data_IF_777745014438
#
_entry.id   IF_777745014438
#
_cell.length_a   1.000
_cell.length_b   1.000
_cell.length_c   1.000
_cell.angle_alpha   90.00
_cell.angle_beta   90.00
_cell.angle_gamma   90.00
#
_symmetry.space_group_name_H-M   'P 1'
#
loop_
_entity.id
_entity.type
_entity.pdbx_description
1 polymer ?
#
# COMPACT_ATOMS: atom_id res chain seq x y z
N UNK A 1 -14.65 25.19 -18.55
CA UNK A 1 -14.37 23.48 -18.71
C UNK A 1 -15.09 22.61 -18.60
N UNK A 2 -16.15 22.03 -19.20
CA UNK A 2 -16.71 20.68 -18.26
C UNK A 2 -16.04 19.70 -17.75
N UNK A 3 -15.69 19.24 -16.87
CA UNK A 3 -14.93 18.28 -16.04
C UNK A 3 -15.31 16.84 -16.78
N UNK A 4 -15.80 16.59 -16.90
CA UNK A 4 -16.55 15.61 -17.75
C UNK A 4 -15.43 15.18 -19.03
N UNK A 5 -14.82 16.21 -19.47
CA UNK A 5 -14.17 16.12 -20.87
C UNK A 5 -12.44 16.36 -20.57
N UNK A 6 -12.20 16.64 -18.73
CA UNK A 6 -10.52 16.11 -18.71
C UNK A 6 -11.07 15.02 -18.41
N UNK A 7 -11.54 13.85 -17.61
CA UNK A 7 -11.80 12.80 -17.17
C UNK A 7 -11.98 11.88 -18.37
N UNK A 8 -12.57 12.52 -19.67
CA UNK A 8 -12.72 11.60 -20.85
C UNK A 8 -11.15 11.83 -21.45
N UNK A 9 -10.72 12.69 -21.43
CA UNK A 9 -9.23 13.01 -21.62
C UNK A 9 -8.19 12.28 -21.37
N UNK A 10 -8.33 12.47 -19.96
CA UNK A 10 -6.92 11.80 -19.52
C UNK A 10 -7.52 9.82 -19.78
N UNK A 11 -8.55 9.36 -19.60
CA UNK A 11 -8.97 8.04 -19.41
C UNK A 11 -8.70 7.39 -20.58
N UNK A 12 -8.89 8.05 -22.02
CA UNK A 12 -8.56 7.59 -23.08
C UNK A 12 -7.25 7.59 -23.86
N UNK A 13 -5.78 8.18 -22.76
CA UNK A 13 -4.75 8.47 -23.38
C UNK A 13 -4.27 7.21 -22.25
N UNK A 14 -4.51 6.46 -21.47
CA UNK A 14 -3.72 5.46 -21.01
C UNK A 14 -3.44 4.62 -21.69
N UNK A 15 -2.41 4.02 -22.15
CA UNK A 15 -1.82 3.32 -23.06
C UNK A 15 -2.46 1.78 -23.12
N UNK A 16 -3.15 1.66 -24.25
CA UNK A 16 -3.26 0.42 -25.20
C UNK A 16 -2.49 -0.26 -24.79
N UNK A 17 -1.14 -0.09 -24.91
CA UNK A 17 0.03 -0.52 -24.75
C UNK A 17 0.59 -1.50 -23.30
N UNK A 18 -0.15 -0.85 -22.31
CA UNK A 18 0.16 -2.23 -21.22
C UNK A 18 -0.60 -3.28 -20.90
N UNK A 19 -1.56 -3.23 -21.43
CA UNK A 19 -2.67 -4.09 -21.45
C UNK A 19 -2.38 -5.25 -22.53
N UNK A 20 -1.78 -5.03 -23.30
CA UNK A 20 -0.76 -5.85 -24.43
C UNK A 20 0.42 -6.47 -23.84
N UNK A 21 1.18 -5.57 -23.24
CA UNK A 21 2.07 -6.00 -22.59
C UNK A 21 1.81 -7.25 -21.27
N UNK A 22 0.68 -6.97 -20.14
CA UNK A 22 0.16 -7.92 -19.35
C UNK A 22 0.12 -9.31 -20.01
N UNK A 23 -0.98 -9.21 -21.05
CA UNK A 23 -1.25 -10.20 -21.58
C UNK A 23 -0.05 -11.27 -22.16
N UNK A 24 0.61 -10.59 -23.01
CA UNK A 24 2.33 -11.24 -23.57
C UNK A 24 3.03 -11.52 -22.64
N UNK A 25 3.27 -10.94 -21.04
CA UNK A 25 4.06 -11.36 -20.39
C UNK A 25 3.06 -12.62 -19.63
N UNK A 26 1.80 -12.79 -19.40
CA UNK A 26 0.96 -13.72 -18.62
C UNK A 26 0.92 -15.43 -19.90
N UNK A 27 0.48 -14.98 -20.91
CA UNK A 27 0.70 -15.84 -21.69
C UNK A 27 2.50 -16.58 -22.07
N UNK A 28 3.55 -15.74 -21.41
CA UNK A 28 4.82 -16.47 -21.66
C UNK A 28 5.11 -17.37 -20.21
N UNK A 29 4.64 -16.74 -19.36
CA UNK A 29 4.70 -17.07 -17.55
C UNK A 29 3.70 -18.49 -18.02
N UNK A 30 2.53 -18.71 -18.78
CA UNK A 30 1.93 -20.00 -19.01
C UNK A 30 2.78 -20.58 -19.76
N UNK A 31 3.41 -20.08 -20.72
CA UNK A 31 4.55 -21.37 -21.65
C UNK A 31 5.68 -21.80 -20.67
N UNK A 32 6.20 -21.04 -19.97
CA UNK A 32 7.26 -21.43 -18.89
C UNK A 32 6.43 -22.51 -18.28
N UNK A 33 5.09 -22.54 -17.54
CA UNK A 33 4.88 -23.52 -16.91
C UNK A 33 4.48 -24.48 -17.39
N UNK A 34 4.18 -24.59 -18.63
CA UNK A 34 3.85 -25.60 -19.61
C UNK A 34 5.21 -26.33 -19.53
N UNK A 35 6.55 -25.41 -19.96
CA UNK A 35 7.39 -26.28 -20.06
C UNK A 35 7.95 -26.64 -18.77
N UNK A 36 7.96 -26.58 -17.68
CA UNK A 36 8.25 -27.05 -16.49
C UNK A 36 7.22 -28.26 -16.24
N UNK A 37 6.18 -28.50 -16.56
CA UNK A 37 5.28 -29.48 -16.44
C UNK A 37 5.99 -30.73 -17.34
N UNK A 38 6.14 -30.17 -18.30
CA UNK A 38 7.01 -30.86 -19.55
C UNK A 38 8.31 -31.59 -18.98
N UNK A 39 9.24 -31.10 -17.99
CA UNK A 39 10.22 -31.20 -17.53
C UNK A 39 9.92 -32.64 -16.06
N UNK A 40 9.19 -31.94 -15.84
CA UNK A 40 8.60 -32.83 -14.62
C UNK A 40 8.19 -34.52 -14.87
N UNK A 41 7.61 -34.19 -16.32
CA UNK A 41 6.85 -35.80 -16.68
C UNK A 41 8.26 -36.51 -17.16
N UNK A 42 9.20 -36.12 -17.75
CA UNK A 42 10.59 -36.49 -19.45
C UNK A 42 11.48 -36.88 -18.10
N UNK A 43 11.34 -36.52 -16.72
CA UNK A 43 12.41 -37.15 -15.49
C UNK A 43 12.45 -38.50 -15.27
N UNK A 44 11.02 -38.88 -15.82
CA UNK A 44 10.70 -40.72 -15.33
C UNK A 44 11.43 -42.29 -16.36
N UNK A 45 11.71 -41.04 -17.83
CA UNK A 45 11.88 -41.56 -18.51
C UNK A 45 13.45 -41.79 -19.19
N UNK A 46 14.28 -42.64 -19.32
CA UNK A 46 15.74 -42.79 -20.02
C UNK A 46 16.76 -41.79 -19.84
N UNK A 47 18.07 -42.03 -19.61
CA UNK A 47 19.20 -40.90 -19.31
C UNK A 47 19.98 -40.31 -20.17
N UNK A 48 19.64 -41.14 -21.48
CA UNK A 48 20.19 -40.32 -23.51
C UNK A 48 18.90 -39.53 -23.45
N UNK A 49 17.89 -39.70 -23.59
CA UNK A 49 16.48 -38.59 -23.69
C UNK A 49 16.35 -37.58 -23.02
N UNK A 50 16.80 -37.66 -21.77
CA UNK A 50 16.61 -36.64 -20.92
C UNK A 50 17.69 -35.35 -20.90
N UNK A 51 19.07 -35.91 -21.53
CA UNK A 51 20.13 -34.78 -21.43
C UNK A 51 19.83 -34.09 -22.77
N UNK A 52 19.28 -34.79 -24.06
CA UNK A 52 18.80 -33.99 -25.07
C UNK A 52 17.86 -32.92 -24.79
N UNK A 53 16.68 -33.33 -23.88
CA UNK A 53 15.54 -32.56 -23.37
C UNK A 53 15.74 -31.67 -22.46
N UNK A 54 16.86 -31.71 -21.57
CA UNK A 54 17.04 -30.66 -20.54
C UNK A 54 18.18 -29.46 -21.57
N UNK A 55 19.36 -30.28 -22.37
CA UNK A 55 19.85 -28.20 -23.62
C UNK A 55 18.29 -28.27 -24.28
N UNK A 56 17.14 -28.62 -24.93
CA UNK A 56 16.30 -28.31 -25.63
C UNK A 56 15.93 -27.28 -24.72
N UNK A 57 15.26 -27.53 -23.52
CA UNK A 57 14.48 -26.71 -22.66
C UNK A 57 15.31 -25.50 -21.92
N UNK A 58 16.88 -25.62 -21.65
CA UNK A 58 17.86 -24.63 -21.61
C UNK A 58 17.91 -23.55 -22.57
N UNK A 59 18.04 -24.06 -24.06
CA UNK A 59 17.76 -23.04 -24.98
C UNK A 59 16.81 -22.45 -25.27
N UNK A 60 14.96 -22.99 -24.77
CA UNK A 60 13.90 -22.98 -24.47
C UNK A 60 13.70 -21.29 -23.13
N UNK A 61 14.31 -21.86 -22.47
CA UNK A 61 14.32 -20.44 -21.18
C UNK A 61 15.19 -19.62 -21.51
N UNK A 62 16.70 -19.89 -22.35
CA UNK A 62 17.36 -18.75 -22.52
C UNK A 62 16.86 -17.95 -23.72
N UNK A 63 16.28 -18.30 -24.19
CA UNK A 63 15.19 -17.61 -25.28
C UNK A 63 14.10 -16.98 -25.08
N UNK A 64 13.34 -17.51 -24.06
CA UNK A 64 12.21 -16.82 -23.30
C UNK A 64 12.58 -15.95 -22.34
N UNK A 65 13.99 -15.51 -21.50
CA UNK A 65 14.52 -14.64 -21.15
C UNK A 65 15.24 -13.62 -21.75
N UNK A 66 15.54 -14.00 -23.02
CA UNK A 66 15.85 -12.82 -23.69
C UNK A 66 14.22 -12.03 -24.30
N UNK A 67 13.04 -12.66 -24.90
CA UNK A 67 12.19 -11.90 -24.92
C UNK A 67 11.32 -11.30 -23.51
N UNK A 68 11.51 -11.87 -22.71
CA UNK A 68 11.14 -11.06 -21.75
C UNK A 68 11.93 -9.94 -20.94
N UNK A 69 13.50 -10.03 -21.44
CA UNK A 69 14.03 -8.88 -21.18
C UNK A 69 13.55 -7.88 -22.27
N UNK A 70 13.45 -7.68 -23.24
CA UNK A 70 13.22 -7.11 -23.92
C UNK A 70 11.99 -6.74 -24.27
N UNK A 71 10.92 -7.54 -23.74
CA UNK A 71 10.03 -6.70 -23.26
C UNK A 71 9.92 -5.60 -22.09
N UNK A 72 10.56 -6.02 -21.25
CA UNK A 72 11.13 -5.12 -20.34
C UNK A 72 11.37 -3.91 -20.21
N UNK A 73 12.82 -3.98 -21.47
CA UNK A 73 13.29 -2.66 -21.48
C UNK A 73 12.17 -1.82 -23.08
N UNK A 74 10.96 -2.47 -23.48
CA UNK A 74 9.97 -2.22 -24.36
C UNK A 74 9.16 -1.53 -23.56
N UNK A 75 9.28 -2.01 -22.35
CA UNK A 75 7.94 -1.43 -21.16
C UNK A 75 8.39 0.04 -20.57
N UNK A 76 9.59 0.02 -20.33
CA UNK A 76 10.33 0.96 -19.55
C UNK A 76 10.59 2.11 -20.41
N UNK A 77 10.91 2.03 -21.79
CA UNK A 77 10.87 3.36 -22.35
C UNK A 77 9.46 3.28 -22.70
N UNK A 78 8.48 2.72 -22.77
CA UNK A 78 7.21 3.32 -23.13
C UNK A 78 6.47 3.83 -21.71
N UNK A 79 6.39 3.85 -20.51
CA UNK A 79 6.62 4.48 -19.30
C UNK A 79 7.29 5.80 -19.37
N UNK A 80 8.72 5.94 -19.93
CA UNK A 80 9.04 7.10 -20.35
C UNK A 80 8.65 8.12 -20.96
N UNK A 81 8.07 7.65 -21.99
CA UNK A 81 7.74 8.06 -23.33
C UNK A 81 6.15 8.71 -22.82
N UNK A 82 5.76 8.01 -21.96
CA UNK A 82 4.23 8.06 -21.26
C UNK A 82 4.30 9.24 -20.26
N UNK A 83 5.37 8.91 -19.46
CA UNK A 83 5.11 10.15 -18.30
C UNK A 83 5.83 11.61 -18.98
N UNK A 84 6.50 11.37 -20.00
CA UNK A 84 7.08 12.47 -20.34
C UNK A 84 5.70 13.14 -21.40
N UNK A 85 5.30 12.72 -22.21
CA UNK A 85 4.07 13.42 -22.50
C UNK A 85 2.43 14.05 -21.67
N UNK A 86 2.43 12.99 -20.27
CA UNK A 86 1.90 13.16 -18.95
C UNK A 86 2.60 14.44 -18.51
N UNK A 87 3.86 14.65 -18.12
CA UNK A 87 4.00 16.06 -17.97
C UNK A 87 3.95 17.14 -18.49
N UNK A 88 4.34 17.10 -20.18
CA UNK A 88 3.76 18.07 -20.94
C UNK A 88 2.64 18.92 -20.82
N UNK A 89 1.21 17.70 -21.43
CA UNK A 89 0.14 17.72 -20.94
C UNK A 89 -0.12 18.40 -20.06
N UNK A 90 0.32 18.23 -18.56
CA UNK A 90 -0.10 18.67 -17.39
C UNK A 90 0.23 20.09 -17.38
N UNK A 91 1.32 20.69 -17.73
CA UNK A 91 2.39 21.97 -17.81
C UNK A 91 1.42 22.88 -18.80
N UNK A 92 0.73 22.36 -19.91
CA UNK A 92 0.25 23.09 -20.59
C UNK A 92 -1.68 22.99 -20.28
N UNK A 93 -1.79 22.22 -19.30
CA UNK A 93 -3.36 22.43 -18.56
C UNK A 93 -2.84 22.95 -17.95
N UNK A 94 -1.72 23.37 -16.45
CA UNK A 94 -2.21 23.86 -15.70
C UNK A 94 -1.63 25.47 -16.16
N UNK A 95 -0.52 25.64 -17.11
CA UNK A 95 -0.64 26.84 -17.99
C UNK A 95 -2.12 28.06 -18.57
N UNK A 96 -2.78 26.72 -18.86
CA UNK A 96 -4.10 27.37 -19.44
C UNK A 96 -5.09 27.73 -18.15
N UNK A 97 -5.07 26.84 -16.95
CA UNK A 97 -5.97 27.16 -15.92
C UNK A 97 -5.85 28.06 -15.14
N UNK A 98 -4.45 28.05 -14.96
CA UNK A 98 -3.63 29.38 -14.20
C UNK A 98 -3.87 31.07 -14.28
N UNK A 99 -4.48 31.63 -13.23
CA UNK A 99 -5.25 32.93 -13.40
C UNK A 99 -4.24 34.54 -13.77
N UNK A 100 -4.39 35.10 -14.43
CA UNK A 100 -3.13 36.24 -14.84
C UNK A 100 -2.65 36.38 -12.67
N UNK A 101 -1.14 36.55 -12.89
CA UNK A 101 -0.57 36.59 -11.75
C UNK A 101 -0.46 35.65 -10.62
N UNK A 102 -1.18 34.14 -10.90
CA UNK A 102 -1.12 33.05 -9.99
C UNK A 102 0.07 32.66 -10.26
N UNK A 103 0.59 31.77 -9.13
CA UNK A 103 1.74 30.86 -9.53
C UNK A 103 0.99 29.20 -10.09
N UNK A 104 1.90 28.78 -10.46
CA UNK A 104 0.94 27.41 -10.87
C UNK A 104 0.52 27.11 -9.62
N UNK A 105 1.54 26.62 -8.60
CA UNK A 105 1.12 25.35 -7.26
C UNK A 105 0.06 26.69 -6.87
N UNK A 106 0.09 27.66 -6.90
CA UNK A 106 -1.41 28.31 -6.33
C UNK A 106 -2.90 27.74 -7.23
N UNK A 107 -2.73 27.85 -8.36
CA UNK A 107 -3.30 27.17 -9.22
C UNK A 107 -3.89 26.04 -8.77
N UNK A 108 -2.67 24.89 -9.06
CA UNK A 108 -2.49 23.24 -8.30
C UNK A 108 -3.84 23.49 -7.42
N UNK A 109 -2.91 24.22 -6.07
CA UNK A 109 -3.92 24.01 -4.57
C UNK A 109 -5.03 24.56 -4.65
N UNK A 110 -5.61 25.66 -5.57
CA UNK A 110 -6.87 26.17 -5.95
C UNK A 110 -7.84 25.02 -6.74
N UNK A 111 -7.73 24.43 -7.45
CA UNK A 111 -7.67 23.50 -8.39
C UNK A 111 -8.69 22.48 -7.18
N UNK A 112 -7.46 21.64 -6.82
CA UNK A 112 -7.53 20.21 -5.77
C UNK A 112 -8.77 20.59 -4.63
N UNK A 113 -8.67 21.78 -4.41
CA UNK A 113 -9.50 22.31 -3.05
C UNK A 113 -10.70 22.60 -4.11
N UNK A 114 -10.92 22.35 -5.25
CA UNK A 114 -12.58 23.02 -5.60
C UNK A 114 -12.86 21.93 -6.20
N UNK A 115 -12.35 20.46 -6.25
CA UNK A 115 -12.72 19.27 -6.42
C UNK A 115 -13.75 18.96 -5.67
N UNK A 116 -15.08 18.25 -6.12
CA UNK A 116 -15.73 18.05 -5.37
C UNK A 116 -16.32 16.68 -4.87
N UNK A 117 -16.58 16.18 -3.63
CA UNK A 117 -16.54 15.42 -2.93
C UNK A 117 -17.03 14.30 -3.60
N UNK A 118 -16.47 13.04 -3.17
CA UNK A 118 -17.18 12.10 -3.91
C UNK A 118 -19.22 11.97 -4.15
N UNK A 119 -19.76 11.38 -4.85
CA UNK A 119 -20.95 11.26 -4.66
C UNK A 119 -21.56 9.81 -4.75
N UNK A 120 -23.47 9.58 -3.93
CA UNK A 120 -23.38 7.91 -4.28
C UNK A 120 -22.64 7.00 -2.78
N UNK A 121 -22.61 5.91 -3.61
CA UNK A 121 -21.68 4.91 -2.83
C UNK A 121 -20.69 5.16 -2.19
N UNK A 122 -19.42 5.73 -2.96
CA UNK A 122 -18.34 6.11 -2.87
C UNK A 122 -18.23 6.92 -1.76
N UNK A 123 -19.03 8.15 -1.69
CA UNK A 123 -19.27 9.20 -0.60
C UNK A 123 -20.11 8.34 1.23
N UNK A 124 -20.81 7.53 0.52
CA UNK A 124 -21.34 6.76 1.92
C UNK A 124 -19.86 6.17 2.70
N UNK A 125 -19.08 5.03 1.96
CA UNK A 125 -17.74 4.86 2.08
C UNK A 125 -16.98 5.86 3.13
N UNK A 126 -16.78 6.74 2.59
CA UNK A 126 -15.86 7.72 3.01
C UNK A 126 -16.66 8.32 4.20
N UNK A 127 -17.83 8.43 4.20
CA UNK A 127 -18.41 9.15 5.46
C UNK A 127 -18.42 8.15 6.63
N UNK A 128 -18.51 6.59 6.43
CA UNK A 128 -18.54 5.56 7.49
C UNK A 128 -17.18 5.95 8.29
N UNK A 129 -15.94 5.80 7.08
CA UNK A 129 -14.89 5.54 7.53
C UNK A 129 -14.53 7.23 7.80
N UNK A 130 -14.80 8.15 7.68
CA UNK A 130 -14.39 9.28 8.63
C UNK A 130 -15.04 9.08 10.23
N UNK A 131 -16.45 8.57 9.92
CA UNK A 131 -16.64 7.96 11.56
C UNK A 131 -16.04 7.41 12.23
N UNK A 132 -15.38 6.20 11.83
CA UNK A 132 -14.40 5.36 12.20
C UNK A 132 -13.00 6.08 12.73
N UNK A 133 -12.57 6.95 11.99
CA UNK A 133 -11.51 7.94 12.12
C UNK A 133 -11.80 8.85 13.19
N UNK A 134 -12.85 9.30 13.65
CA UNK A 134 -13.18 10.05 14.61
C UNK A 134 -13.10 9.13 16.19
N UNK A 135 -13.95 7.94 15.78
CA UNK A 135 -13.70 7.33 17.18
C UNK A 135 -12.10 6.65 17.24
N UNK A 136 -11.27 6.16 16.17
CA UNK A 136 -10.24 6.09 16.71
C UNK A 136 -8.93 7.03 17.24
N UNK A 137 -9.13 8.28 16.63
CA UNK A 137 -9.05 9.23 17.07
C UNK A 137 -9.10 9.76 18.58
N UNK A 138 -9.90 9.46 19.09
CA UNK A 138 -10.88 9.50 20.17
C UNK A 138 -10.31 8.08 21.37
N UNK A 139 -9.91 7.17 20.75
CA UNK A 139 -9.62 6.36 21.52
C UNK A 139 -8.26 6.34 21.59
N UNK A 140 -7.71 6.36 20.88
CA UNK A 140 -6.29 7.19 20.64
C UNK A 140 -5.88 8.54 21.66
N UNK A 141 -6.47 9.48 21.79
CA UNK A 141 -6.08 10.24 22.26
C UNK A 141 -6.62 10.09 24.36
N UNK A 142 -7.51 9.39 24.06
CA UNK A 142 -8.29 9.30 25.92
C UNK A 142 -6.61 8.35 26.13
N UNK A 143 -6.04 7.03 25.69
CA UNK A 143 -5.36 6.48 25.90
C UNK A 143 -3.85 6.86 25.63
N UNK A 144 -3.61 7.98 25.24
CA UNK A 144 -1.93 8.47 25.06
C UNK A 144 -1.45 8.16 24.05
N UNK A 145 -2.09 7.86 23.17
CA UNK A 145 -1.51 6.82 21.86
C UNK A 145 -1.19 7.48 20.71
N UNK A 146 0.05 8.09 20.12
CA UNK A 146 0.33 8.84 19.10
C UNK A 146 -0.09 8.26 17.76
N UNK A 147 -1.04 8.42 16.90
CA UNK A 147 -0.75 7.91 15.32
C UNK A 147 -0.94 9.14 14.90
N UNK A 148 -0.32 8.92 12.91
CA UNK A 148 -0.62 9.97 12.20
C UNK A 148 -1.05 9.13 11.01
N UNK A 149 -2.10 10.75 9.93
CA UNK A 149 -2.46 9.89 8.64
C UNK A 149 -1.11 10.06 7.79
N UNK A 150 -1.05 8.93 6.78
CA UNK A 150 -0.26 8.79 6.03
C UNK A 150 -0.67 8.37 4.43
N UNK A 151 -0.06 8.31 3.83
CA UNK A 151 -0.03 7.35 1.95
C UNK A 151 -0.80 8.86 1.62
N UNK A 152 -1.96 8.07 0.81
CA UNK A 152 -3.45 9.03 0.03
C UNK A 152 -3.67 9.64 1.07
N UNK A 153 -4.15 9.58 2.58
CA UNK A 153 -5.13 10.09 3.58
C UNK A 153 -4.17 11.20 3.49
N UNK A 154 -3.08 11.44 3.82
CA UNK A 154 -2.31 12.09 4.28
C UNK A 154 -2.41 13.44 3.15
N UNK A 155 -2.41 12.95 1.55
CA UNK A 155 -2.08 13.58 0.14
C UNK A 155 -3.70 14.23 0.21
N UNK A 156 -4.61 13.57 0.60
CA UNK A 156 -5.91 14.07 0.55
C UNK A 156 -6.14 15.09 1.62
N UNK A 157 -5.45 15.04 3.03
CA UNK A 157 -5.54 16.08 3.93
C UNK A 157 -5.15 17.38 4.02
N UNK A 158 -3.58 17.31 3.00
CA UNK A 158 -3.50 18.21 2.60
C UNK A 158 -3.91 19.25 1.29
N UNK A 159 -4.02 18.29 0.29
CA UNK A 159 -4.54 18.94 -1.04
C UNK A 159 -5.98 18.96 -1.12
N UNK A 160 -6.91 18.28 -0.35
CA UNK A 160 -8.32 18.57 -0.22
C UNK A 160 -9.13 18.76 1.09
N UNK A 161 -8.07 18.52 2.20
CA UNK A 161 -8.82 18.81 3.64
C UNK A 161 -9.82 18.03 3.75
N UNK A 162 -9.20 16.33 3.04
CA UNK A 162 -10.20 15.43 3.12
C UNK A 162 -9.72 14.12 2.44
N UNK A 163 -10.89 13.33 2.17
CA UNK A 163 -10.84 12.26 0.90
C UNK A 163 -10.21 13.34 -0.06
N UNK A 164 -9.47 12.29 -0.75
CA UNK A 164 -9.05 12.73 -2.31
C UNK A 164 -10.78 11.57 -3.19
N UNK A 165 -11.22 12.66 -4.03
CA UNK A 165 -12.76 12.38 -4.34
C UNK A 165 -12.77 10.66 -4.98
N UNK A 166 -11.78 10.43 -5.06
CA UNK A 166 -11.95 8.82 -5.65
C UNK A 166 -11.44 8.27 -4.84
N UNK A 167 -10.99 8.02 -3.79
CA UNK A 167 -10.30 7.35 -2.69
C UNK A 167 -11.27 6.60 -1.91
N UNK A 168 -11.06 5.13 -1.25
CA UNK A 168 -12.03 4.09 -0.74
C UNK A 168 -11.82 3.63 0.61
N UNK A 169 -10.45 4.64 1.02
CA UNK A 169 -9.98 3.82 2.30
C UNK A 169 -9.25 5.19 3.05
N UNK A 170 -8.69 4.77 4.27
CA UNK A 170 -7.84 5.67 5.49
C UNK A 170 -6.66 4.99 5.45
N UNK A 171 -5.85 5.34 5.31
CA UNK A 171 -4.67 4.94 6.00
C UNK A 171 -3.50 5.87 7.11
N UNK A 172 -3.47 5.18 8.36
CA UNK A 172 -3.28 5.71 9.55
C UNK A 172 -1.58 4.93 9.48
N UNK A 173 -0.58 5.66 10.61
CA UNK A 173 0.27 4.62 10.74
C UNK A 173 0.34 4.94 12.46
N UNK A 174 0.82 3.93 12.94
CA UNK A 174 1.30 4.12 14.50
C UNK A 174 3.14 3.54 15.28
N UNK A 175 3.32 3.60 15.76
CA UNK A 175 4.70 3.16 16.17
C UNK A 175 3.74 1.40 17.13
N UNK A 176 4.70 0.31 16.49
CA UNK A 176 4.21 -0.82 17.10
C UNK A 176 3.30 -1.04 18.81
N UNK A 177 4.27 -0.50 19.38
CA UNK A 177 4.03 -0.75 20.61
C UNK A 177 2.48 -0.02 21.06
N UNK A 178 2.30 1.18 20.27
CA UNK A 178 0.73 1.62 20.26
C UNK A 178 -0.30 0.56 19.91
N UNK A 179 0.44 0.26 18.79
CA UNK A 179 -0.71 -1.34 17.89
C UNK A 179 -0.94 -1.49 19.29
N UNK A 180 0.09 -2.75 19.83
CA UNK A 180 -0.04 -3.96 20.70
C UNK A 180 -0.91 -3.49 21.74
N UNK A 181 -0.79 -1.98 22.29
CA UNK A 181 -1.38 -1.42 23.34
C UNK A 181 -3.22 -1.10 22.82
N UNK A 182 -2.97 -0.76 21.82
CA UNK A 182 -5.06 -0.54 21.11
C UNK A 182 -5.51 -1.57 20.76
N UNK A 183 -4.98 -2.53 20.60
CA UNK A 183 -5.14 -4.04 20.61
C UNK A 183 -5.77 -5.24 21.70
N UNK A 184 -4.92 -4.65 22.92
CA UNK A 184 -5.54 -5.04 24.11
C UNK A 184 -6.68 -4.18 24.83
N UNK A 185 -6.68 -2.94 24.38
CA UNK A 185 -7.55 -1.78 24.85
C UNK A 185 -9.09 -2.12 24.17
N UNK A 186 -9.08 -2.81 22.92
CA UNK A 186 -10.13 -3.16 21.67
C UNK A 186 -10.29 -4.77 22.31
N UNK A 187 -10.04 -5.20 22.98
CA UNK A 187 -10.52 -6.81 23.21
C UNK A 187 -12.50 -7.05 23.82
N UNK A 188 -11.92 -5.84 24.60
CA UNK A 188 -13.30 -5.74 25.82
C UNK A 188 -14.46 -4.33 25.15
N UNK A 189 -13.53 -3.99 23.84
CA UNK A 189 -14.59 -3.01 22.65
C UNK A 189 -15.80 -3.72 22.75
N UNK A 190 -17.16 -3.17 22.58
CA UNK A 190 -18.30 -3.68 22.26
C UNK A 190 -18.79 -3.13 20.49
N UNK A 191 -18.15 -2.10 20.62
CA UNK A 191 -18.65 -1.61 18.71
C UNK A 191 -17.28 -1.45 17.92
N UNK A 192 -15.93 -1.20 18.72
CA UNK A 192 -14.66 -1.14 17.29
C UNK A 192 -13.79 -2.19 18.28
N UNK A 193 -13.03 -3.10 16.62
CA UNK A 193 -12.38 -3.89 16.96
C UNK A 193 -11.26 -3.74 16.21
N UNK A 194 -9.69 -4.02 16.46
CA UNK A 194 -8.40 -4.36 15.86
C UNK A 194 -8.45 -5.65 15.06
N UNK A 195 -8.50 -6.08 13.60
CA UNK A 195 -8.24 -7.30 13.02
C UNK A 195 -6.58 -6.88 12.65
N UNK A 196 -5.95 -8.34 12.81
CA UNK A 196 -4.93 -8.13 12.60
C UNK A 196 -4.88 -9.82 11.82
N UNK A 197 -4.10 -9.84 10.74
CA UNK A 197 -4.05 -10.74 9.78
C UNK A 197 -2.58 -10.93 9.04
N UNK A 198 -2.18 -12.07 9.00
CA UNK A 198 -0.72 -12.56 7.95
C UNK A 198 -1.63 -12.50 6.37
N UNK A 199 -1.36 -12.03 5.64
CA UNK A 199 -1.42 -11.93 4.43
C UNK A 199 -0.12 -12.77 3.25
N UNK A 200 -0.64 -13.82 2.89
CA UNK A 200 0.32 -14.77 2.21
C UNK A 200 1.37 -14.31 1.00
N UNK A 201 -0.06 -13.92 0.32
CA UNK A 201 0.38 -12.97 -0.79
C UNK A 201 1.07 -11.39 -0.94
N UNK A 202 0.75 -10.93 -0.23
CA UNK A 202 1.92 -9.49 0.75
C UNK A 202 2.77 -9.62 1.31
N UNK A 203 2.92 -10.86 2.06
CA UNK A 203 4.06 -11.33 3.09
C UNK A 203 4.20 -10.37 3.88
N UNK A 204 2.77 -9.51 4.57
CA UNK A 204 2.71 -8.90 5.46
C UNK A 204 1.77 -9.14 6.34
N UNK A 205 2.06 -7.85 7.38
CA UNK A 205 0.39 -8.41 8.62
C UNK A 205 -0.31 -6.89 8.04
N UNK A 206 -1.90 -7.64 7.76
CA UNK A 206 -2.58 -6.61 7.32
C UNK A 206 -3.46 -6.11 9.14
N UNK A 207 -3.29 -4.44 9.61
CA UNK A 207 -3.54 -4.53 10.49
C UNK A 207 -5.15 -3.81 10.46
N UNK A 208 -6.39 -3.53 10.62
CA UNK A 208 -7.20 -3.05 10.00
C UNK A 208 -7.93 -2.60 11.45
N UNK A 209 -8.12 -1.11 11.83
CA UNK A 209 -9.45 -1.17 12.75
C UNK A 209 -11.03 -1.15 11.77
N UNK A 210 -11.75 -1.51 13.11
CA UNK A 210 -13.26 -1.62 12.02
C UNK A 210 -14.61 -1.97 12.96
N UNK A 211 -15.56 -1.96 12.60
CA UNK A 211 -16.67 -1.84 13.36
C UNK A 211 -17.07 -3.57 13.89
N UNK A 212 -16.95 -3.44 15.25
CA UNK A 212 -16.98 -4.85 15.48
C UNK A 212 -18.24 -5.80 15.59
N UNK A 213 -18.30 -7.05 14.92
CA UNK A 213 -19.29 -7.87 14.47
C UNK A 213 -20.40 -7.10 13.39
N UNK A 214 -19.53 -6.31 12.03
CA UNK A 214 -20.44 -5.96 10.69
C UNK A 214 -19.78 -6.44 10.24
N UNK A 215 -20.50 -7.16 8.93
CA UNK A 215 -20.22 -7.11 7.81
C UNK A 215 -19.95 -5.93 6.79
N UNK A 216 -20.16 -4.76 7.39
CA UNK A 216 -19.43 -2.98 6.70
C UNK A 216 -17.95 -3.80 5.73
N UNK A 217 -17.72 -3.20 4.40
CA UNK A 217 -16.52 -3.38 4.18
C UNK A 217 -15.88 -2.34 4.61
N UNK A 218 -15.65 -1.81 5.74
CA UNK A 218 -15.55 -0.57 5.90
C UNK A 218 -14.23 -0.55 6.98
N UNK A 219 -12.94 -0.16 7.00
CA UNK A 219 -11.92 -0.55 7.88
C UNK A 219 -10.94 1.10 7.65
N UNK A 220 -10.04 1.37 8.64
CA UNK A 220 -9.38 2.22 8.42
C UNK A 220 -8.05 1.14 8.67
N UNK A 221 -6.91 1.14 7.49
CA UNK A 221 -5.54 0.74 7.49
C UNK A 221 -4.59 1.05 8.43
N UNK A 222 -4.19 -0.05 9.31
CA UNK A 222 -3.07 0.92 10.39
C UNK A 222 -1.17 0.08 10.58
N UNK A 223 -0.66 0.78 9.59
CA UNK A 223 0.68 0.51 9.74
C UNK A 223 1.68 0.42 10.67
N UNK A 224 2.06 -0.21 10.88
CA UNK A 224 3.25 -0.68 11.96
C UNK A 224 4.30 0.43 11.72
N UNK A 225 4.97 1.15 12.16
CA UNK A 225 6.60 2.03 12.28
C UNK A 225 7.40 1.54 13.46
N UNK A 226 8.88 1.10 13.43
CA UNK A 226 9.48 0.97 14.20
C UNK A 226 10.72 1.59 14.20
N UNK A 227 11.04 1.72 16.09
CA UNK A 227 12.49 3.02 16.09
C UNK A 227 13.40 2.21 15.93
N UNK A 228 13.97 3.25 15.07
CA UNK A 228 15.55 2.81 14.41
C UNK A 228 16.62 3.77 15.51
N UNK A 229 17.75 2.49 15.57
CA UNK A 229 19.05 2.79 16.78
C UNK A 229 19.37 3.78 15.55
N UNK A 230 19.16 4.23 14.47
CA UNK A 230 20.01 5.00 13.81
C UNK A 230 18.86 5.35 12.63
N UNK A 231 19.23 6.99 12.36
CA UNK A 231 18.47 7.09 10.80
C UNK A 231 19.22 7.05 9.92
N UNK A 232 20.06 5.65 9.38
CA UNK A 232 20.85 5.79 8.50
C UNK A 232 20.29 4.76 7.19
N UNK A 233 21.21 4.98 6.24
CA UNK A 233 20.83 4.35 5.24
C UNK A 233 21.18 2.71 4.89
N UNK A 234 21.70 2.32 6.35
CA UNK A 234 21.95 1.06 6.54
C UNK A 234 21.14 0.50 7.60
N UNK A 235 20.35 1.05 8.24
CA UNK A 235 19.48 0.65 9.11
C UNK A 235 18.06 0.26 7.63
N UNK A 236 17.64 1.11 6.93
CA UNK A 236 16.92 0.96 6.00
C UNK A 236 17.54 -0.43 5.12
N UNK A 237 18.49 -0.66 4.58
CA UNK A 237 18.99 -1.75 3.96
C UNK A 237 18.82 -2.76 4.88
N UNK A 238 18.92 -3.40 5.83
CA UNK A 238 18.64 -4.13 6.94
C UNK A 238 17.78 -4.24 6.96
N UNK A 239 16.28 -3.33 7.13
CA UNK A 239 15.11 -3.59 7.06
C UNK A 239 14.75 -4.13 5.96
N UNK A 240 15.00 -4.05 4.99
CA UNK A 240 14.88 -4.34 3.79
C UNK A 240 14.98 -5.65 3.07
N UNK A 241 16.43 -6.14 3.74
CA UNK A 241 16.87 -7.22 4.10
C UNK A 241 16.24 -8.31 4.58
N UNK A 242 16.08 -8.01 5.56
CA UNK A 242 14.91 -8.63 6.27
C UNK A 242 13.40 -9.24 5.77
N UNK A 243 12.57 -8.06 5.16
CA UNK A 243 11.77 -8.29 4.34
C UNK A 243 12.04 -9.09 3.21
N UNK A 244 12.92 -8.98 2.49
CA UNK A 244 13.18 -10.24 1.59
C UNK A 244 13.23 -11.55 1.77
N UNK A 245 14.29 -11.81 3.20
CA UNK A 245 14.38 -12.81 3.74
C UNK A 245 12.69 -13.49 4.52
N UNK A 246 12.29 -12.82 4.72
CA UNK A 246 10.61 -12.83 4.79
C UNK A 246 9.59 -13.72 4.12
N UNK A 247 9.86 -12.96 2.93
CA UNK A 247 9.31 -13.21 1.48
C UNK A 247 9.59 -14.64 1.02
N UNK A 248 10.95 -14.64 1.17
CA UNK A 248 11.85 -16.02 0.59
C UNK A 248 11.52 -17.23 1.47
N UNK A 249 11.58 -17.15 2.55
CA UNK A 249 10.83 -17.89 3.91
C UNK A 249 9.73 -18.65 3.40
N UNK A 250 8.24 -17.52 3.08
CA UNK A 250 7.43 -17.76 3.54
C UNK A 250 6.82 -17.71 1.93
N UNK A 251 7.50 -17.82 0.58
CA UNK A 251 7.39 -18.71 -0.78
C UNK A 251 8.19 -19.87 -0.88
N UNK A 252 8.53 -20.51 -0.13
CA UNK A 252 9.01 -21.86 0.11
C UNK A 252 7.86 -22.78 0.35
N UNK A 253 7.42 -23.40 -0.90
CA UNK A 253 6.14 -24.47 -0.68
C UNK A 253 7.13 -25.70 -0.23
N UNK A 254 8.14 -26.10 -0.19
CA UNK A 254 8.60 -27.27 0.43
C UNK A 254 8.03 -27.53 2.08
N UNK A 255 7.96 -26.32 2.53
CA UNK A 255 7.35 -26.62 4.01
C UNK A 255 5.84 -26.03 4.17
N UNK A 256 5.25 -27.51 4.61
CA UNK A 256 3.96 -27.95 4.89
C UNK A 256 3.12 -26.68 5.07
N UNK A 257 3.76 -25.96 6.37
CA UNK A 257 3.15 -24.68 7.24
C UNK A 257 2.76 -23.45 5.86
N UNK A 258 3.68 -23.42 5.54
CA UNK A 258 4.02 -22.61 4.43
C UNK A 258 2.70 -22.37 3.12
N UNK A 259 2.87 -23.85 2.65
CA UNK A 259 1.65 -24.58 1.58
C UNK A 259 0.19 -24.10 2.11
N UNK A 260 0.12 -24.28 3.42
CA UNK A 260 -1.45 -24.44 3.89
C UNK A 260 -1.70 -23.05 4.05
N UNK A 261 -0.56 -22.29 4.61
CA UNK A 261 -0.84 -20.44 4.63
C UNK A 261 -0.97 -20.07 3.44
N UNK A 262 -0.13 -20.85 2.68
CA UNK A 262 -0.77 -19.74 0.84
C UNK A 262 -2.18 -20.24 0.61
N UNK A 263 -2.19 -21.49 0.72
CA UNK A 263 -3.66 -22.18 0.48
C UNK A 263 -4.78 -21.14 0.85
N UNK A 264 -4.66 -20.73 2.13
CA UNK A 264 -5.79 -20.37 2.84
C UNK A 264 -5.74 -18.66 2.29
N UNK A 265 -4.44 -17.94 2.12
CA UNK A 265 -3.99 -16.77 1.68
C UNK A 265 -4.33 -15.78 2.66
N UNK A 266 -5.12 -15.60 3.41
CA UNK A 266 -5.39 -14.50 4.55
C UNK A 266 -5.50 -15.27 5.74
N UNK A 267 -4.79 -15.46 6.84
CA UNK A 267 -4.80 -15.87 8.11
C UNK A 267 -5.17 -14.73 9.44
N UNK A 268 -6.15 -15.43 10.30
CA UNK A 268 -6.23 -14.44 11.45
C UNK A 268 -4.86 -15.04 12.54
N UNK A 269 -4.24 -13.93 12.97
CA UNK A 269 -3.38 -14.05 13.80
C UNK A 269 -3.47 -15.16 14.96
N UNK A 270 -4.81 -15.22 15.69
CA UNK A 270 -5.22 -15.84 16.86
C UNK A 270 -5.80 -16.77 15.94
N UNK A 271 -5.48 -17.62 15.25
CA UNK A 271 -5.95 -18.89 14.59
C UNK A 271 -4.80 -20.39 14.51
N UNK A 272 -5.00 -20.71 14.80
CA UNK A 272 -3.58 -22.28 14.34
C UNK A 272 -2.91 -21.80 13.89
N UNK A 273 -2.85 -21.84 12.23
CA UNK A 273 -2.21 -21.17 11.32
C UNK A 273 -1.11 -20.05 11.87
N UNK A 274 -1.99 -18.98 12.26
CA UNK A 274 -1.62 -17.81 12.34
C UNK A 274 -0.56 -17.36 13.29
N UNK A 275 -0.78 -18.37 14.67
CA UNK A 275 0.20 -18.87 15.36
C UNK A 275 1.13 -18.75 15.39
N UNK A 276 1.55 -20.07 14.18
CA UNK A 276 2.27 -20.67 13.77
C UNK A 276 3.24 -19.72 12.56
N UNK A 277 2.61 -18.87 11.93
CA UNK A 277 3.36 -18.22 11.26
C UNK A 277 3.85 -17.19 11.84
N UNK A 278 3.39 -16.52 12.74
CA UNK A 278 3.90 -15.49 14.08
C UNK A 278 5.49 -15.95 14.42
N UNK A 279 5.80 -17.13 14.52
CA UNK A 279 7.17 -17.26 14.99
C UNK A 279 8.13 -16.89 13.96
N UNK A 280 7.78 -16.91 12.67
CA UNK A 280 8.33 -16.55 11.48
C UNK A 280 8.41 -15.04 11.40
N UNK A 281 7.30 -14.32 11.78
CA UNK A 281 7.36 -12.98 11.67
C UNK A 281 8.71 -12.72 13.02
N UNK A 282 8.14 -12.94 13.93
CA UNK A 282 8.50 -12.85 15.21
C UNK A 282 10.29 -13.04 15.51
N UNK A 283 10.49 -13.86 14.63
CA UNK A 283 12.15 -14.31 14.06
C UNK A 283 12.92 -12.99 13.11
N UNK A 284 11.88 -12.56 12.59
CA UNK A 284 12.82 -11.54 11.67
C UNK A 284 12.92 -10.20 12.53
N UNK A 285 11.76 -10.21 13.48
CA UNK A 285 11.73 -8.88 14.07
C UNK A 285 12.79 -8.93 15.10
N UNK A 286 12.79 -10.01 15.52
CA UNK A 286 14.24 -10.39 16.73
C UNK A 286 15.17 -10.31 16.42
N UNK A 287 15.52 -10.81 15.23
CA UNK A 287 16.67 -10.62 14.01
C UNK A 287 17.32 -8.98 14.22
N UNK A 288 16.01 -8.01 13.77
CA UNK A 288 16.56 -6.76 13.76
C UNK A 288 16.63 -5.82 15.05
N UNK A 289 16.30 -6.46 16.01
CA UNK A 289 16.90 -6.48 17.47
C UNK A 289 18.05 -6.78 18.00
N UNK A 290 18.42 -8.01 17.76
CA UNK A 290 19.60 -8.12 17.85
C UNK A 290 20.72 -8.01 17.12
N UNK A 291 20.52 -7.44 15.69
CA UNK A 291 21.71 -6.77 15.25
C UNK A 291 21.32 -5.24 15.10
N UNK A 292 20.91 -4.44 16.36
CA UNK A 292 21.03 -3.32 16.73
C UNK A 292 20.58 -2.18 15.71
N UNK A 293 19.58 -2.88 14.52
CA UNK A 293 18.94 -2.15 13.91
C UNK A 293 17.21 -1.23 14.21
N UNK A 294 17.02 -2.42 15.10
CA UNK A 294 15.75 -1.40 15.98
C UNK A 294 15.97 -1.15 17.53
N UNK A 295 15.26 -0.51 18.08
CA UNK A 295 15.60 0.07 19.35
C UNK A 295 14.77 0.47 20.33
N UNK A 296 14.32 0.71 21.40
CA UNK A 296 13.39 1.45 22.10
C UNK A 296 13.56 2.75 21.79
N UNK A 297 12.13 3.58 22.08
CA UNK A 297 11.69 4.91 21.45
C UNK A 297 13.11 5.62 22.25
N UNK A 298 12.97 5.39 23.42
CA UNK A 298 14.17 6.24 24.08
C UNK A 298 15.69 6.53 23.39
N UNK A 299 15.71 5.51 22.96
CA UNK A 299 17.19 5.22 22.57
C UNK A 299 17.36 5.93 20.25
N UNK A 300 16.04 5.61 20.39
CA UNK A 300 15.89 6.03 18.51
C UNK A 300 16.22 7.38 18.09
N UNK A 301 17.15 7.18 17.06
CA UNK A 301 17.30 8.22 15.99
C UNK A 301 16.60 8.30 14.95
N UNK A 302 16.47 7.45 14.27
CA UNK A 302 15.26 6.75 13.06
C UNK A 302 14.16 6.34 13.79
N UNK A 303 13.58 6.16 12.58
CA UNK A 303 11.81 5.34 12.69
C UNK A 303 11.69 5.03 11.11
N UNK A 304 11.01 3.81 10.97
CA UNK A 304 11.08 2.92 9.92
C UNK A 304 9.84 2.51 9.80
N UNK A 305 9.01 2.50 8.51
CA UNK A 305 8.09 1.72 8.16
C UNK A 305 8.44 0.30 7.93
N UNK A 306 7.71 -0.49 8.77
CA UNK A 306 7.99 -1.78 9.22
C UNK A 306 7.97 -2.64 8.16
N UNK A 307 9.45 -3.54 8.25
CA UNK A 307 9.58 -4.73 7.37
C UNK A 307 8.07 -5.46 7.47
N UNK A 308 7.73 -5.99 8.09
CA UNK A 308 6.18 -6.62 7.70
C UNK A 308 4.99 -5.88 7.74
N UNK A 309 5.06 -4.19 7.18
CA UNK A 309 3.29 -4.02 6.75
C UNK A 309 3.64 -4.16 5.15
N UNK A 310 2.83 -4.19 4.33
CA UNK A 310 2.17 -4.05 3.34
C UNK A 310 2.88 -2.54 2.82
N UNK A 311 3.58 -2.76 1.82
CA UNK A 311 4.36 -1.05 0.77
C UNK A 311 4.29 -2.35 -0.59
N UNK A 312 3.68 -1.35 -1.42
CA UNK A 312 3.54 -1.79 -2.81
C UNK A 312 5.43 -0.80 -3.42
N UNK A 313 5.97 -0.05 -2.92
CA UNK A 313 6.99 1.14 -3.17
C UNK A 313 8.34 0.17 -2.32
N UNK A 314 9.10 -0.61 -3.15
CA UNK A 314 10.31 -1.04 -1.93
C UNK A 314 10.94 0.48 -1.74
N UNK A 315 10.67 1.26 -1.72
CA UNK A 315 11.63 2.58 -1.52
C UNK A 315 11.28 3.69 -0.27
N UNK A 316 10.83 2.86 0.82
CA UNK A 316 10.25 3.16 1.86
C UNK A 316 11.89 4.00 2.72
N UNK A 317 11.51 5.25 3.11
CA UNK A 317 12.48 5.78 3.26
C UNK A 317 12.80 5.41 4.94
N UNK A 318 14.46 5.24 5.33
CA UNK A 318 14.13 5.83 7.12
C UNK A 318 14.01 7.70 7.26
N UNK A 319 13.24 7.46 7.87
CA UNK A 319 12.96 9.07 8.78
C UNK A 319 13.94 9.21 9.98
N UNK A 320 14.39 10.91 10.13
CA UNK A 320 14.98 10.87 11.61
C UNK A 320 13.23 11.07 12.14
N UNK A 321 13.66 10.49 13.82
CA UNK A 321 12.20 10.76 14.86
C UNK A 321 11.90 12.50 14.76
N UNK A 322 13.04 13.02 14.58
CA UNK A 322 12.38 14.66 14.18
C UNK A 322 11.32 15.21 13.43
N UNK A 323 11.64 14.23 12.28
CA UNK A 323 10.31 14.59 10.92
C UNK A 323 9.43 14.00 11.01
N UNK A 324 8.58 12.98 12.00
CA UNK A 324 7.67 12.58 12.83
C UNK A 324 7.23 13.39 13.80
N UNK A 325 8.18 14.02 14.81
CA UNK A 325 7.85 14.33 16.22
C UNK A 325 8.34 16.00 16.45
N UNK A 326 7.76 16.60 16.84
CA UNK A 326 6.21 16.17 17.54
C UNK A 326 5.28 16.27 16.62
N UNK A 327 4.15 15.63 16.08
CA UNK A 327 3.12 15.74 15.24
C UNK A 327 2.36 16.91 15.47
N UNK A 328 2.27 17.43 14.25
CA UNK A 328 1.46 18.41 14.11
C UNK A 328 -0.55 17.57 13.62
N UNK A 329 -0.97 18.52 13.44
CA UNK A 329 -2.66 19.12 13.56
C UNK A 329 -3.27 19.75 12.12
N UNK A 330 -3.36 18.96 11.69
CA UNK A 330 -4.34 19.34 10.02
C UNK A 330 -5.82 18.89 10.07
N UNK A 331 -6.59 19.30 9.57
CA UNK A 331 -8.49 19.41 8.75
C UNK A 331 -8.21 18.05 7.71
N UNK A 332 -8.88 16.92 8.34
CA UNK A 332 -9.73 16.25 7.38
C UNK A 332 -10.65 15.87 7.76
N UNK A 333 -11.67 16.37 6.20
CA UNK A 333 -13.13 16.27 6.60
C UNK A 333 -13.70 17.07 7.77
N UNK A 334 -13.15 17.52 8.23
CA UNK A 334 -13.71 18.45 9.23
C UNK A 334 -13.06 17.98 11.13
N UNK A 335 -12.43 16.84 10.66
CA UNK A 335 -11.52 16.39 11.71
C UNK A 335 -10.38 17.19 12.34
N UNK A 336 -9.70 17.13 13.38
CA UNK A 336 -8.72 17.95 13.49
C UNK A 336 -7.51 16.37 13.66
N UNK A 337 -6.97 15.71 12.58
CA UNK A 337 -6.49 14.64 12.87
C UNK A 337 -4.91 14.86 13.07
N UNK A 338 -3.86 14.58 13.68
CA UNK A 338 -2.58 14.01 13.96
C UNK A 338 -1.90 13.78 12.21
N UNK A 339 -0.94 14.51 11.84
CA UNK A 339 0.22 14.70 10.85
C UNK A 339 1.71 14.40 11.54
N UNK A 340 2.61 13.47 10.44
CA UNK A 340 3.91 13.81 10.90
C UNK A 340 4.20 15.50 10.73
N UNK A 341 5.65 15.46 11.60
CA UNK A 341 6.34 17.54 11.66
C UNK A 341 6.49 17.45 10.59
N UNK A 342 7.38 16.74 9.71
CA UNK A 342 7.41 17.61 8.09
C UNK A 342 6.67 17.17 7.28
N UNK A 343 5.31 16.77 7.61
CA UNK A 343 4.19 16.37 6.75
C UNK A 343 4.78 16.63 4.77
N UNK A 344 5.13 17.73 4.68
CA UNK A 344 5.52 17.88 3.51
C UNK A 344 6.46 17.38 2.75
N UNK A 345 7.74 17.36 3.77
CA UNK A 345 8.71 16.37 3.51
C UNK A 345 8.03 14.92 3.03
N UNK A 346 7.82 14.40 4.14
CA UNK A 346 6.68 12.90 3.67
C UNK A 346 6.41 12.76 2.69
N UNK A 347 5.47 13.59 2.38
CA UNK A 347 4.74 13.67 1.02
C UNK A 347 5.52 13.53 -0.39
N UNK A 348 6.83 14.51 -0.57
CA UNK A 348 7.69 14.99 -1.42
C UNK A 348 8.03 13.46 -1.21
N UNK A 349 8.44 12.51 -0.41
CA UNK A 349 9.38 11.39 -0.77
C UNK A 349 8.43 10.19 -0.76
N UNK A 350 6.96 10.23 -0.85
CA UNK A 350 6.14 9.47 -1.15
C UNK A 350 5.48 9.30 -2.51
N UNK A 351 5.69 10.78 -3.01
CA UNK A 351 4.65 10.91 -4.48
C UNK A 351 5.61 12.05 -5.08
N UNK A 352 6.81 12.22 -4.90
CA UNK A 352 7.33 13.17 -5.66
C UNK A 352 6.94 14.58 -5.64
N UNK A 353 8.42 15.76 -5.85
CA UNK A 353 7.94 17.06 -5.94
C UNK A 353 6.79 17.23 -6.33
N UNK A 354 5.78 16.67 -7.73
CA UNK A 354 5.12 17.19 -8.06
C UNK A 354 3.40 16.54 -7.90
N UNK A 355 3.41 16.74 -6.38
CA UNK A 355 2.27 16.29 -5.77
C UNK A 355 0.85 16.85 -6.12
N UNK A 356 1.06 17.94 -5.82
CA UNK A 356 0.12 18.47 -6.52
C UNK A 356 -1.02 18.59 -8.07
N UNK A 357 -0.32 17.01 -8.66
CA UNK A 357 -0.74 17.14 -10.13
C UNK A 357 -1.17 15.99 -9.84
N UNK A 358 -2.17 15.26 -11.08
CA UNK A 358 -2.94 14.45 -11.16
C UNK A 358 -1.42 13.16 -11.64
N UNK A 359 -1.40 12.13 -10.87
CA UNK A 359 -0.38 10.91 -11.14
C UNK A 359 -0.07 10.30 -12.49
N UNK A 360 0.67 10.06 -13.13
CA UNK A 360 0.69 9.23 -13.90
C UNK A 360 0.96 7.74 -13.80
N UNK A 361 0.11 7.36 -14.09
CA UNK A 361 -0.19 5.55 -13.84
C UNK A 361 -1.17 4.66 -13.71
N UNK A 362 -1.05 3.36 -12.95
CA UNK A 362 -2.50 3.08 -12.59
C UNK A 362 -3.31 3.68 -11.93
N UNK A 363 -4.62 3.41 -12.60
CA UNK A 363 -5.71 3.64 -11.95
C UNK A 363 -5.88 3.55 -10.46
N UNK A 364 -6.16 4.28 -9.84
CA UNK A 364 -6.35 3.93 -7.93
C UNK A 364 -6.98 2.49 -7.97
N UNK A 365 -6.82 1.87 -7.08
CA UNK A 365 -7.19 0.45 -6.70
C UNK A 365 -8.50 1.05 -5.64
N UNK A 366 -9.45 0.10 -6.00
CA UNK A 366 -10.51 0.11 -4.98
C UNK A 366 -10.28 -1.16 -3.91
N UNK A 367 -10.02 -0.84 -3.48
CA UNK A 367 -9.31 -1.93 -1.85
C UNK A 367 -10.72 -2.75 -1.46
N UNK A 368 -12.16 -2.48 -1.83
CA UNK A 368 -13.14 -2.94 -0.83
C UNK A 368 -14.59 -3.23 -2.15
N UNK A 369 -15.04 -4.74 -2.21
CA UNK A 369 -16.03 -5.14 -3.30
C UNK A 369 -17.48 -4.08 -2.53
N UNK A 370 -17.38 -3.12 -2.01
CA UNK A 370 -18.90 -2.40 -1.75
C UNK A 370 -19.97 -2.64 -2.69
N UNK A 371 -19.67 -2.94 -4.19
CA UNK A 371 -20.90 -2.69 -4.76
C UNK A 371 -22.06 -3.72 -4.21
N UNK A 372 -21.85 -4.75 -3.98
CA UNK A 372 -22.77 -5.46 -3.58
C UNK A 372 -23.80 -5.52 -2.13
N UNK A 373 -23.00 -4.48 -1.13
CA UNK A 373 -23.43 -4.00 0.11
C UNK A 373 -23.95 -2.56 0.02
N UNK A 374 -24.42 -1.63 -1.29
CA UNK A 374 -24.83 -0.72 -1.25
C UNK A 374 -25.98 -0.22 -0.43
N UNK A 375 -26.70 -0.76 -0.14
CA UNK A 375 -27.91 -0.45 1.06
C UNK A 375 -27.69 -0.47 2.13
N UNK A 376 -26.80 -1.59 2.50
CA UNK A 376 -26.63 -1.40 4.05
C UNK A 376 -24.94 -0.35 4.40
N UNK A 377 -24.39 0.17 3.46
CA UNK A 377 -23.80 1.39 3.56
C UNK A 377 -24.57 2.27 3.81
N UNK A 378 -25.78 2.76 2.65
CA UNK A 378 -26.34 3.56 3.02
C UNK A 378 -27.54 3.58 4.36
N UNK A 379 -27.65 2.36 4.61
CA UNK A 379 -28.65 2.53 6.13
C UNK A 379 -27.66 2.58 7.12
N UNK A 380 -26.27 1.99 7.09
CA UNK A 380 -25.56 2.94 8.26
C UNK A 380 -25.03 4.05 8.44
N UNK A 381 -24.83 4.97 6.86
CA UNK A 381 -25.03 5.85 7.14
C UNK A 381 -25.52 7.13 8.25
N UNK A 382 -26.82 6.83 7.54
CA UNK A 382 -28.11 7.16 8.62
C UNK A 382 -28.16 6.81 9.98
N UNK A 383 -27.64 5.59 10.36
CA UNK A 383 -27.69 5.22 11.85
C UNK A 383 -26.57 6.35 12.28
N UNK A 384 -25.49 5.91 11.97
CA UNK A 384 -23.49 6.52 12.62
C UNK A 384 -23.57 8.14 11.81
N UNK A 385 -23.71 8.71 10.64
CA UNK A 385 -23.27 9.91 10.67
C UNK A 385 -24.70 11.11 10.61
N UNK A 386 -24.19 11.66 11.93
CA UNK A 386 -25.58 12.25 12.60
C UNK A 386 -24.96 14.26 11.59
#
# INVERSE_FOLDING_TARGET
MNMGRVWEYIYWRLPVGKRQFIDRANQMLEKVDGLKQTLELGIKNSYNHRNQLYEQMSRKIDGLSREVRKLHEENTRLERIVTHYHKQDMQMFWEEYRKEGETTIDAQKRFFLSLPKAQGINRNLQLLEKDLLRAFSEICEENQMEYWLYAGTLLGTVRHKGFIPWDDDIDTCMAREDIDRLKEILKNNEEYCLTVKYDAWGYCKQIRFGYKNSELPVFIDVFPFDWACLASRESWEANHRVKMELKAELSNEENALIREFRAAGCVDVDSVIGKQVAVIFDKYYNKLREDHVLCDKEEAEGFLFSFDSWNPCDDSNINAVSQFFPLQKLEFEGLTCNVPNQYMYILHELYGEDFYTFPCGEPHFIHADWKKNKKLLAEEVKKRVK
#
